data_IF_887970907136
#
_entry.id   IF_887970907136
#
_cell.length_a   1.000
_cell.length_b   1.000
_cell.length_c   1.000
_cell.angle_alpha   90.00
_cell.angle_beta   90.00
_cell.angle_gamma   90.00
#
_symmetry.space_group_name_H-M   'P 1'
#
loop_
_entity.id
_entity.type
_entity.pdbx_description
1 polymer ?
#
# COMPACT_ATOMS: atom_id res chain seq x y z
N UNK A 1 9.63 -4.76 -3.82
CA UNK A 1 9.04 -4.08 -5.13
C UNK A 1 8.43 -2.58 -4.58
N UNK A 2 8.87 -1.77 -5.91
CA UNK A 2 7.99 -0.56 -5.75
C UNK A 2 6.54 -0.01 -5.61
N UNK A 3 6.08 0.58 -4.50
CA UNK A 3 4.67 0.03 -4.38
C UNK A 3 3.84 0.71 -5.06
N UNK A 4 4.24 1.47 -6.45
CA UNK A 4 3.73 1.20 -7.73
C UNK A 4 3.53 0.19 -8.69
N UNK A 5 4.05 -0.59 -8.53
CA UNK A 5 4.03 -1.93 -9.75
C UNK A 5 3.51 -2.88 -8.84
N UNK A 6 3.39 -2.84 -7.39
CA UNK A 6 2.60 -4.03 -6.77
C UNK A 6 1.03 -3.59 -7.05
N UNK A 7 0.62 -2.40 -6.30
CA UNK A 7 -0.72 -1.92 -5.99
C UNK A 7 -1.16 -2.21 -7.66
N UNK A 8 -0.14 -1.50 -8.51
CA UNK A 8 -0.93 -1.17 -10.02
C UNK A 8 -1.29 -2.43 -10.35
N UNK A 9 -0.97 -3.76 -10.06
CA UNK A 9 -1.44 -4.86 -10.97
C UNK A 9 -1.72 -5.66 -10.35
N UNK A 10 -1.58 -6.01 -9.31
CA UNK A 10 -1.88 -7.21 -8.05
C UNK A 10 -3.57 -6.46 -7.07
N UNK A 11 -3.65 -5.75 -7.09
CA UNK A 11 -4.92 -4.57 -6.29
C UNK A 11 -6.23 -5.81 -6.65
N UNK A 12 -5.98 -6.80 -6.40
CA UNK A 12 -7.68 -7.91 -6.62
C UNK A 12 -7.49 -8.24 -5.04
N UNK A 13 -8.79 -8.85 -4.68
CA UNK A 13 -9.28 -9.53 -3.44
C UNK A 13 -9.09 -10.72 -3.72
N UNK A 14 -8.60 -11.39 -2.24
CA UNK A 14 -8.43 -12.69 -2.07
C UNK A 14 -9.69 -13.12 -0.83
N UNK A 15 -10.46 -13.89 -0.89
CA UNK A 15 -11.12 -14.62 -2.31
C UNK A 15 -11.40 -13.25 -3.45
N UNK A 16 -11.34 -13.60 -4.78
CA UNK A 16 -12.02 -12.68 -5.92
C UNK A 16 -12.75 -13.63 -6.70
N UNK A 17 -13.69 -12.89 -7.31
CA UNK A 17 -14.92 -13.18 -8.46
C UNK A 17 -14.46 -12.41 -9.88
N UNK A 18 -13.29 -12.82 -10.24
CA UNK A 18 -13.30 -12.55 -11.74
C UNK A 18 -13.94 -12.68 -12.77
N UNK A 19 -13.55 -12.20 -13.84
CA UNK A 19 -15.04 -11.91 -14.88
C UNK A 19 -14.28 -13.20 -15.66
N UNK A 20 -15.08 -13.68 -16.80
CA UNK A 20 -15.06 -14.55 -18.06
C UNK A 20 -14.93 -13.57 -19.24
N UNK A 21 -14.25 -14.23 -20.08
CA UNK A 21 -14.44 -13.28 -21.48
C UNK A 21 -15.48 -13.06 -21.84
N UNK A 22 -16.61 -13.88 -21.47
CA UNK A 22 -18.15 -13.94 -21.82
C UNK A 22 -18.95 -13.05 -21.02
N UNK A 23 -18.21 -12.68 -19.65
CA UNK A 23 -19.11 -11.51 -18.95
C UNK A 23 -18.65 -10.24 -18.88
N UNK A 24 -17.44 -10.73 -19.80
CA UNK A 24 -16.91 -8.93 -20.07
C UNK A 24 -17.27 -8.75 -21.25
N UNK A 25 -17.70 -9.12 -22.38
CA UNK A 25 -18.69 -9.00 -23.63
C UNK A 25 -19.84 -8.61 -23.03
N UNK A 26 -20.55 -9.49 -22.76
CA UNK A 26 -21.93 -9.02 -21.82
C UNK A 26 -21.82 -7.82 -21.39
N UNK A 27 -21.02 -7.24 -20.59
CA UNK A 27 -20.94 -6.14 -19.87
C UNK A 27 -20.55 -4.82 -21.12
N UNK A 28 -20.77 -5.41 -22.15
CA UNK A 28 -19.97 -4.60 -23.34
C UNK A 28 -18.62 -4.09 -24.16
N UNK A 29 -17.71 -4.89 -23.25
CA UNK A 29 -16.53 -4.90 -23.59
C UNK A 29 -16.35 -5.30 -25.29
N UNK A 30 -15.60 -4.59 -26.60
CA UNK A 30 -15.63 -4.86 -27.52
C UNK A 30 -14.48 -5.26 -28.12
N UNK A 31 -13.70 -5.54 -27.66
CA UNK A 31 -11.79 -6.06 -27.99
C UNK A 31 -11.49 -7.15 -27.23
N UNK A 32 -10.89 -8.01 -27.83
CA UNK A 32 -10.61 -9.03 -27.54
C UNK A 32 -9.36 -8.89 -26.44
N UNK A 33 -8.98 -10.51 -25.86
CA UNK A 33 -8.57 -11.09 -24.67
C UNK A 33 -6.75 -10.12 -24.49
N UNK A 34 -6.31 -10.47 -25.57
CA UNK A 34 -4.64 -9.95 -26.22
C UNK A 34 -4.69 -8.42 -25.59
N UNK A 35 -5.73 -7.41 -26.54
CA UNK A 35 -5.71 -6.09 -25.78
C UNK A 35 -6.39 -5.61 -24.73
N UNK A 36 -6.42 -6.41 -23.62
CA UNK A 36 -7.08 -6.41 -22.36
C UNK A 36 -5.50 -6.63 -21.24
N UNK A 37 -5.08 -8.08 -21.75
CA UNK A 37 -4.21 -8.40 -20.79
C UNK A 37 -3.03 -8.66 -21.23
N UNK A 38 -2.50 -8.11 -22.60
CA UNK A 38 -1.49 -7.44 -23.27
C UNK A 38 -0.93 -6.16 -23.40
N UNK A 39 0.52 -5.57 -23.09
CA UNK A 39 0.71 -4.22 -22.74
C UNK A 39 0.29 -3.60 -24.76
N UNK A 40 -0.51 -2.47 -24.52
CA UNK A 40 -0.46 -1.67 -25.81
C UNK A 40 0.58 -0.69 -25.85
N UNK A 41 1.44 -0.94 -27.00
CA UNK A 41 2.77 -0.36 -27.09
C UNK A 41 2.24 0.44 -28.14
N UNK A 42 2.25 2.08 -28.01
CA UNK A 42 2.35 2.62 -29.57
C UNK A 42 3.67 3.54 -29.22
N UNK A 43 3.93 3.88 -30.99
CA UNK A 43 4.94 4.67 -30.87
C UNK A 43 5.48 6.24 -30.28
N UNK A 44 3.95 6.91 -30.47
CA UNK A 44 3.72 7.86 -29.49
C UNK A 44 4.05 8.15 -27.60
N UNK A 45 4.07 6.79 -27.49
CA UNK A 45 4.33 6.71 -26.11
C UNK A 45 5.53 6.08 -25.83
N UNK A 46 6.28 5.49 -26.46
CA UNK A 46 8.24 5.34 -26.07
C UNK A 46 8.51 6.35 -25.85
N UNK A 47 8.83 6.99 -26.16
CA UNK A 47 9.62 8.64 -26.20
C UNK A 47 9.19 9.00 -24.90
N UNK A 48 7.84 9.09 -24.41
CA UNK A 48 7.87 9.48 -22.84
C UNK A 48 8.56 8.64 -21.68
N UNK A 49 8.55 7.22 -22.41
CA UNK A 49 9.07 6.24 -21.42
C UNK A 49 10.31 5.84 -21.24
N UNK A 50 11.06 6.32 -22.20
CA UNK A 50 12.46 6.02 -22.57
C UNK A 50 12.90 7.25 -22.74
N UNK A 51 12.82 8.21 -22.88
CA UNK A 51 13.36 9.48 -23.55
C UNK A 51 14.32 9.56 -24.47
N UNK A 52 15.76 9.75 -24.24
CA UNK A 52 16.51 9.74 -25.28
C UNK A 52 17.21 8.39 -25.54
N UNK A 53 16.76 7.04 -24.88
CA UNK A 53 16.80 6.05 -24.84
C UNK A 53 16.28 4.93 -25.69
N UNK A 54 14.79 6.07 -26.61
CA UNK A 54 13.94 5.23 -26.76
C UNK A 54 14.66 4.24 -28.39
N UNK A 55 15.28 4.12 -29.31
CA UNK A 55 15.81 3.97 -30.46
C UNK A 55 16.35 2.29 -29.64
N UNK A 56 17.54 2.83 -28.73
CA UNK A 56 18.08 1.46 -28.57
C UNK A 56 16.65 0.30 -27.67
N UNK A 57 16.43 1.08 -27.12
CA UNK A 57 15.14 0.25 -25.98
C UNK A 57 14.11 -0.38 -27.40
N UNK A 58 13.76 -0.13 -28.57
CA UNK A 58 12.93 -0.37 -29.12
C UNK A 58 13.87 -1.72 -30.18
N UNK A 59 15.03 -1.03 -30.61
CA UNK A 59 15.98 -2.05 -31.42
C UNK A 59 15.74 -3.25 -30.73
N UNK A 60 16.42 -3.20 -29.32
CA UNK A 60 17.06 -4.71 -28.46
C UNK A 60 15.58 -5.13 -27.94
N UNK A 61 14.40 -5.18 -27.67
CA UNK A 61 13.35 -5.64 -26.55
C UNK A 61 12.40 -5.54 -27.39
N UNK A 62 12.11 -4.64 -28.49
CA UNK A 62 10.70 -4.49 -28.53
C UNK A 62 10.44 -5.46 -30.47
N UNK A 63 9.10 -5.89 -31.18
CA UNK A 63 9.27 -5.98 -32.27
C UNK A 63 8.10 -5.07 -33.12
N UNK A 64 8.10 -4.37 -34.10
CA UNK A 64 7.06 -3.97 -34.37
C UNK A 64 7.08 -4.46 -36.35
N UNK A 65 5.89 -4.13 -36.86
CA UNK A 65 5.52 -4.51 -37.97
C UNK A 65 5.16 -3.20 -39.09
N UNK A 66 4.57 -2.09 -38.47
CA UNK A 66 4.47 -0.81 -39.34
C UNK A 66 5.15 0.28 -38.50
N UNK A 67 6.10 0.09 -37.40
CA UNK A 67 6.55 0.95 -36.55
C UNK A 67 5.49 2.46 -36.01
N UNK A 68 4.11 1.71 -35.60
CA UNK A 68 2.91 2.62 -35.36
C UNK A 68 2.57 1.67 -33.62
N UNK A 69 2.40 0.45 -33.64
CA UNK A 69 2.48 -0.27 -32.52
C UNK A 69 3.55 -1.58 -32.36
N UNK A 70 3.79 -1.87 -31.14
CA UNK A 70 4.53 -2.29 -30.48
C UNK A 70 4.55 -3.86 -29.67
N UNK A 71 5.04 -4.43 -29.49
CA UNK A 71 5.28 -5.64 -28.53
C UNK A 71 6.33 -5.97 -28.17
N UNK A 72 6.37 -7.16 -26.78
CA UNK A 72 7.72 -7.40 -26.55
C UNK A 72 8.48 -8.66 -27.50
N UNK A 73 9.50 -8.60 -27.73
CA UNK A 73 11.00 -9.85 -28.45
C UNK A 73 10.19 -11.46 -27.32
N UNK A 74 10.07 -12.51 -27.44
CA UNK A 74 9.42 -13.37 -26.67
C UNK A 74 10.35 -13.66 -25.87
N UNK A 75 11.95 -13.08 -25.96
CA UNK A 75 12.92 -12.96 -25.01
C UNK A 75 12.65 -12.21 -23.90
N UNK A 76 12.11 -11.13 -24.19
CA UNK A 76 11.63 -10.01 -22.96
C UNK A 76 10.19 -10.22 -22.67
N UNK A 77 9.23 -11.33 -23.08
CA UNK A 77 7.39 -11.19 -22.84
C UNK A 77 7.22 -10.62 -21.32
N UNK A 78 8.40 -11.07 -20.26
CA UNK A 78 7.99 -11.13 -18.69
C UNK A 78 8.63 -10.47 -18.27
N UNK A 79 8.59 -9.76 -17.58
CA UNK A 79 9.20 -9.05 -16.57
C UNK A 79 9.98 -9.52 -15.75
N UNK A 80 10.22 -11.19 -15.10
CA UNK A 80 11.20 -11.63 -14.95
C UNK A 80 12.47 -12.05 -15.90
N UNK A 81 11.79 -12.44 -17.30
CA UNK A 81 13.08 -12.46 -18.54
C UNK A 81 14.07 -10.73 -18.30
N UNK A 82 12.94 -9.99 -18.44
CA UNK A 82 14.09 -8.65 -18.40
C UNK A 82 14.67 -8.18 -17.25
N UNK A 83 14.42 -8.97 -15.89
CA UNK A 83 15.02 -8.92 -14.91
C UNK A 83 16.72 -9.97 -14.99
N UNK A 84 16.35 -11.08 -15.50
CA UNK A 84 16.82 -11.95 -15.74
C UNK A 84 17.97 -11.12 -16.79
N UNK A 85 17.80 -10.76 -17.84
CA UNK A 85 18.56 -10.29 -18.68
C UNK A 85 19.45 -8.83 -18.37
N UNK A 86 19.08 -8.07 -17.30
CA UNK A 86 19.68 -6.92 -16.64
C UNK A 86 20.85 -7.42 -15.83
N UNK A 87 20.31 -8.79 -15.10
CA UNK A 87 21.16 -9.85 -13.90
C UNK A 87 22.44 -9.93 -14.64
N UNK A 88 21.80 -10.67 -15.98
CA UNK A 88 23.31 -11.01 -16.50
C UNK A 88 23.93 -10.21 -16.96
N UNK A 89 23.30 -9.22 -17.38
CA UNK A 89 24.23 -8.03 -17.82
C UNK A 89 25.17 -7.34 -16.69
N UNK A 90 24.74 -7.28 -15.26
CA UNK A 90 25.52 -6.48 -14.08
C UNK A 90 26.42 -7.62 -14.22
N UNK A 91 25.96 -8.84 -14.09
CA UNK A 91 27.44 -9.81 -14.01
C UNK A 91 28.38 -9.88 -14.45
N UNK A 92 28.14 -9.61 -15.98
CA UNK A 92 29.37 -9.50 -17.33
C UNK A 92 29.62 -8.07 -16.99
N UNK A 93 29.37 -6.97 -16.26
CA UNK A 93 30.27 -5.50 -16.27
C UNK A 93 30.98 -5.67 -15.03
N UNK A 94 30.88 -6.68 -14.19
CA UNK A 94 31.38 -7.13 -12.76
C UNK A 94 31.09 -5.56 -12.34
N UNK A 95 29.67 -5.15 -12.17
CA UNK A 95 28.94 -4.18 -11.16
C UNK A 95 27.67 -3.74 -11.36
N UNK A 96 27.33 -2.34 -11.27
CA UNK A 96 26.05 -1.74 -11.93
C UNK A 96 25.87 -1.54 -12.87
N UNK A 97 24.37 -1.51 -13.20
CA UNK A 97 23.94 -1.33 -14.74
C UNK A 97 24.47 0.57 -14.64
N UNK A 98 24.91 0.97 -15.89
CA UNK A 98 24.73 2.24 -16.32
C UNK A 98 23.48 2.98 -16.31
N UNK A 99 23.44 4.68 -16.19
CA UNK A 99 22.30 5.26 -15.73
C UNK A 99 21.31 5.14 -17.22
N UNK A 100 21.70 4.66 -18.51
CA UNK A 100 21.10 4.27 -19.78
C UNK A 100 20.43 3.16 -19.43
N UNK A 101 20.80 2.26 -19.08
CA UNK A 101 20.46 0.80 -18.90
C UNK A 101 19.44 0.42 -17.83
N UNK A 102 19.95 1.44 -16.43
CA UNK A 102 18.66 1.45 -15.56
C UNK A 102 17.09 2.55 -16.46
N UNK A 103 17.24 2.91 -16.81
CA UNK A 103 16.81 3.59 -17.86
C UNK A 103 15.65 2.65 -18.48
N UNK A 104 16.37 2.12 -18.98
CA UNK A 104 15.56 0.99 -20.65
C UNK A 104 15.15 0.41 -19.49
N UNK A 105 15.53 -0.51 -18.41
CA UNK A 105 14.79 -1.39 -17.64
C UNK A 105 13.89 -1.22 -17.06
N UNK A 106 13.69 0.18 -16.29
CA UNK A 106 12.64 0.98 -15.77
C UNK A 106 11.67 0.87 -16.77
N UNK A 107 11.50 1.69 -17.78
CA UNK A 107 10.94 1.79 -18.96
C UNK A 107 10.12 0.75 -19.24
N UNK A 108 11.10 -0.51 -19.24
CA UNK A 108 10.15 -1.81 -20.09
C UNK A 108 9.67 -2.47 -18.65
N UNK A 109 9.91 -1.91 -17.32
CA UNK A 109 9.33 -2.85 -16.28
C UNK A 109 7.92 -2.10 -16.01
N UNK A 110 7.98 -0.71 -16.75
CA UNK A 110 6.59 0.18 -16.86
C UNK A 110 5.81 -0.27 -18.19
N UNK A 111 6.41 -0.58 -19.25
CA UNK A 111 5.75 -1.06 -20.29
C UNK A 111 4.87 -2.30 -20.02
N UNK A 112 5.61 -3.76 -19.17
CA UNK A 112 4.74 -4.23 -18.62
C UNK A 112 3.57 -4.67 -18.33
N UNK A 113 3.64 -3.37 -16.94
CA UNK A 113 2.35 -2.67 -16.13
C UNK A 113 1.20 -2.02 -17.00
N UNK A 114 1.74 -1.74 -18.31
CA UNK A 114 0.44 -1.04 -19.31
C UNK A 114 -0.65 -1.88 -19.94
N UNK A 115 -1.25 -2.76 -18.92
CA UNK A 115 -2.09 -3.39 -19.46
C UNK A 115 -3.75 -2.87 -18.49
N UNK A 116 -4.97 -3.82 -19.05
CA UNK A 116 -6.33 -3.67 -18.36
C UNK A 116 -6.52 -4.15 -17.60
N UNK A 117 -6.01 -5.95 -17.79
CA UNK A 117 -7.01 -6.44 -16.98
C UNK A 117 -5.14 -7.33 -16.78
N UNK A 118 -5.73 -8.18 -15.64
CA UNK A 118 -3.96 -9.54 -15.40
C UNK A 118 -4.92 -10.89 -15.13
N UNK A 119 -4.50 -11.83 -15.39
CA UNK A 119 -4.91 -12.95 -15.71
C UNK A 119 -5.06 -13.36 -14.41
N UNK A 120 -6.26 -14.17 -13.75
CA UNK A 120 -6.16 -15.19 -12.40
C UNK A 120 -5.31 -16.17 -12.50
N UNK A 121 -4.32 -15.89 -11.49
CA UNK A 121 -2.96 -16.83 -11.54
C UNK A 121 -3.58 -18.95 -11.28
N UNK A 122 -4.87 -19.36 -11.07
CA UNK A 122 -5.40 -20.36 -11.02
C UNK A 122 -5.76 -20.78 -12.42
N UNK A 123 -6.64 -19.72 -12.80
CA UNK A 123 -7.10 -19.91 -13.92
C UNK A 123 -7.08 -18.80 -15.12
N UNK A 124 -6.39 -18.96 -15.75
CA UNK A 124 -6.12 -18.13 -16.87
C UNK A 124 -7.35 -17.30 -17.81
N UNK A 125 -8.18 -18.25 -17.96
CA UNK A 125 -9.42 -17.92 -18.53
C UNK A 125 -10.24 -16.71 -17.95
N UNK A 126 -9.65 -16.70 -16.62
CA UNK A 126 -10.66 -15.56 -15.54
C UNK A 126 -9.50 -14.42 -15.84
N UNK A 127 -10.39 -12.76 -15.56
CA UNK A 127 -9.30 -11.79 -15.80
C UNK A 127 -9.89 -11.04 -14.62
N UNK A 128 -9.20 -10.22 -14.06
CA UNK A 128 -9.29 -8.83 -12.58
C UNK A 128 -8.45 -8.04 -13.64
N UNK A 129 -9.71 -6.47 -13.33
CA UNK A 129 -9.15 -5.73 -13.81
C UNK A 129 -8.03 -4.85 -13.00
N UNK A 130 -7.30 -3.78 -13.15
CA UNK A 130 -6.40 -3.63 -12.22
C UNK A 130 -7.16 -1.98 -12.30
N UNK A 131 -6.58 -2.27 -10.41
CA UNK A 131 -7.06 -0.62 -9.86
C UNK A 131 -6.80 0.18 -10.83
N UNK A 132 -5.55 0.16 -10.88
CA UNK A 132 -5.35 1.95 -11.50
C UNK A 132 -5.17 1.75 -12.84
N UNK A 133 -6.70 1.00 -13.55
CA UNK A 133 -6.45 0.84 -15.27
C UNK A 133 -6.37 2.09 -15.84
N UNK A 134 -7.55 3.10 -15.26
CA UNK A 134 -7.74 4.29 -15.55
C UNK A 134 -6.65 5.36 -15.79
N UNK A 135 -5.37 5.01 -15.09
CA UNK A 135 -4.17 5.84 -15.37
C UNK A 135 -3.30 5.37 -15.83
N UNK A 136 -3.73 4.02 -16.72
CA UNK A 136 -2.89 3.25 -18.02
C UNK A 136 -2.89 4.29 -19.27
N UNK A 137 -1.77 4.43 -19.86
CA UNK A 137 -1.77 5.03 -21.45
C UNK A 137 -2.69 3.32 -22.19
N UNK A 138 -2.74 2.58 -21.97
CA UNK A 138 -3.89 1.43 -22.52
C UNK A 138 -5.22 1.78 -22.18
N UNK A 139 -5.53 2.29 -21.29
CA UNK A 139 -6.90 3.20 -21.06
C UNK A 139 -7.33 4.51 -22.08
N UNK A 140 -6.12 5.29 -21.69
CA UNK A 140 -6.03 6.68 -22.51
C UNK A 140 -6.47 6.48 -24.37
N UNK A 141 -5.80 5.00 -24.79
CA UNK A 141 -6.37 4.74 -26.16
C UNK A 141 -7.48 3.93 -26.61
N UNK A 142 -8.40 3.90 -25.45
CA UNK A 142 -9.39 3.60 -26.05
C UNK A 142 -10.57 4.58 -25.88
N UNK A 143 -11.23 3.66 -26.85
CA UNK A 143 -12.71 4.82 -27.42
C UNK A 143 -13.41 5.29 -25.80
N UNK A 144 -14.08 6.42 -26.14
CA UNK A 144 -15.22 6.79 -24.77
C UNK A 144 -16.11 5.79 -24.29
N UNK A 145 -16.63 5.09 -25.75
CA UNK A 145 -17.80 4.28 -25.06
C UNK A 145 -16.67 3.51 -24.47
N UNK A 146 -15.91 2.29 -24.74
CA UNK A 146 -15.24 1.48 -24.21
C UNK A 146 -15.15 2.16 -22.70
N UNK A 147 -14.15 3.59 -22.38
CA UNK A 147 -13.81 3.41 -21.11
C UNK A 147 -14.57 4.00 -20.48
N UNK A 148 -15.89 4.14 -20.48
CA UNK A 148 -17.05 4.03 -19.58
C UNK A 148 -17.45 2.64 -19.44
N UNK A 149 -17.23 1.48 -20.30
CA UNK A 149 -17.85 0.16 -20.26
C UNK A 149 -16.68 -0.22 -18.91
N UNK A 150 -15.09 0.30 -19.15
CA UNK A 150 -14.39 -0.32 -17.89
C UNK A 150 -14.29 0.45 -16.98
N UNK A 151 -15.06 1.29 -16.87
CA UNK A 151 -14.67 1.92 -15.45
C UNK A 151 -16.12 1.50 -14.57
N UNK A 152 -17.27 1.11 -15.37
CA UNK A 152 -18.17 0.48 -14.83
C UNK A 152 -18.02 -0.54 -14.29
N UNK A 153 -16.92 -1.51 -14.79
CA UNK A 153 -16.70 -2.94 -14.94
C UNK A 153 -15.19 -2.75 -13.26
N UNK A 154 -14.54 -1.86 -13.83
CA UNK A 154 -13.76 -1.14 -12.38
C UNK A 154 -14.96 -1.36 -10.94
N UNK A 155 -15.88 -0.16 -11.16
CA UNK A 155 -16.81 0.12 -10.28
C UNK A 155 -17.24 -1.08 -9.65
N UNK A 156 -18.05 -2.02 -10.45
CA UNK A 156 -18.45 -3.14 -10.13
C UNK A 156 -17.75 -4.07 -9.47
N UNK A 157 -16.39 -4.25 -9.88
CA UNK A 157 -14.95 -5.15 -9.19
C UNK A 157 -14.60 -4.85 -8.00
N UNK A 158 -14.49 -3.39 -7.79
CA UNK A 158 -13.72 -3.15 -6.55
C UNK A 158 -14.97 -2.58 -5.76
N UNK A 159 -15.91 -2.28 -6.21
CA UNK A 159 -16.99 -1.73 -4.84
C UNK A 159 -17.87 -2.90 -4.50
N UNK A 160 -18.31 -3.09 -5.32
CA UNK A 160 -20.00 -4.30 -5.51
C UNK A 160 -19.97 -5.60 -5.16
N UNK A 161 -19.52 -6.29 -6.11
CA UNK A 161 -20.01 -7.61 -7.07
C UNK A 161 -19.12 -8.66 -5.49
N UNK A 162 -17.98 -7.79 -4.58
CA UNK A 162 -17.79 -8.82 -3.86
C UNK A 162 -17.98 -8.89 -2.47
N UNK A 163 -19.18 -7.83 -2.16
CA UNK A 163 -19.92 -7.68 -0.97
C UNK A 163 -20.52 -8.91 -0.28
N UNK A 164 -21.53 -9.33 -1.26
CA UNK A 164 -22.32 -10.70 -0.53
C UNK A 164 -21.07 -12.03 -0.54
N UNK A 165 -20.58 -11.98 -1.41
CA UNK A 165 -19.14 -12.85 -1.76
C UNK A 165 -18.79 -13.25 -0.30
N UNK A 166 -17.93 -11.76 0.07
CA UNK A 166 -17.10 -12.24 0.96
C UNK A 166 -17.95 -12.16 2.69
N UNK A 167 -18.92 -11.74 2.20
CA UNK A 167 -19.79 -11.27 3.58
C UNK A 167 -20.24 -13.00 3.92
N UNK A 168 -20.59 -13.77 3.13
CA UNK A 168 -21.20 -15.10 2.64
C UNK A 168 -20.15 -15.89 3.62
N UNK A 169 -18.75 -15.51 2.99
CA UNK A 169 -17.39 -16.11 2.97
C UNK A 169 -16.69 -16.54 4.46
N UNK A 170 -17.00 -14.80 5.03
CA UNK A 170 -16.86 -14.70 6.11
C UNK A 170 -17.89 -15.42 7.60
N UNK A 171 -18.95 -14.81 7.13
CA UNK A 171 -19.98 -15.76 8.31
C UNK A 171 -19.68 -17.19 7.83
N UNK A 172 -19.50 -18.06 7.04
CA UNK A 172 -18.81 -19.30 7.72
C UNK A 172 -17.94 -19.78 8.47
N UNK A 173 -17.09 -19.15 8.57
CA UNK A 173 -15.37 -19.32 8.76
C UNK A 173 -15.26 -18.41 10.26
N UNK A 174 -15.85 -17.34 10.04
CA UNK A 174 -15.17 -16.64 11.50
C UNK A 174 -15.65 -16.72 12.73
N UNK A 175 -17.33 -17.24 12.76
CA UNK A 175 -17.71 -17.59 14.34
C UNK A 175 -17.03 -18.79 14.60
N UNK A 176 -16.72 -19.23 13.84
CA UNK A 176 -15.87 -20.62 14.05
C UNK A 176 -14.42 -20.19 15.19
N UNK A 177 -13.76 -19.06 14.73
CA UNK A 177 -12.88 -18.32 15.14
C UNK A 177 -13.48 -17.37 16.31
N UNK A 178 -14.16 -17.02 16.52
CA UNK A 178 -14.68 -15.96 17.43
C UNK A 178 -15.12 -17.16 18.51
N UNK A 179 -15.86 -18.51 18.39
CA UNK A 179 -16.70 -19.07 19.37
C UNK A 179 -15.45 -19.91 19.94
N UNK A 180 -14.27 -20.44 19.02
CA UNK A 180 -13.28 -21.28 19.70
C UNK A 180 -12.26 -20.33 21.22
N UNK A 181 -12.46 -19.50 21.41
CA UNK A 181 -11.41 -18.93 22.45
C UNK A 181 -12.59 -17.63 23.10
N UNK A 182 -12.01 -17.42 24.39
CA UNK A 182 -13.06 -16.35 25.32
C UNK A 182 -11.36 -15.19 25.00
N UNK A 183 -10.84 -15.20 24.12
CA UNK A 183 -10.32 -14.11 23.98
C UNK A 183 -10.77 -12.74 23.00
N UNK A 184 -10.83 -11.66 23.19
CA UNK A 184 -11.24 -10.57 22.29
C UNK A 184 -10.22 -10.67 20.90
N UNK A 185 -10.79 -10.64 19.72
CA UNK A 185 -10.51 -10.89 18.65
C UNK A 185 -10.57 -9.45 18.03
N UNK A 186 -9.11 -9.37 17.12
CA UNK A 186 -8.52 -7.84 16.65
C UNK A 186 -8.84 -8.44 14.96
N UNK A 187 -9.11 -7.66 14.35
CA UNK A 187 -8.82 -7.83 12.59
C UNK A 187 -7.68 -6.87 11.95
N UNK A 188 -7.09 -6.91 11.54
CA UNK A 188 -6.35 -6.04 10.76
C UNK A 188 -6.90 -6.24 9.68
N UNK A 189 -7.50 -4.77 9.33
CA UNK A 189 -8.71 -4.69 7.99
C UNK A 189 -7.76 -3.02 7.75
N UNK A 190 -6.77 -2.85 7.43
CA UNK A 190 -5.86 -1.18 6.46
C UNK A 190 -6.09 -2.36 5.01
N UNK A 191 -6.45 -0.65 4.42
CA UNK A 191 -6.02 -0.96 2.90
C UNK A 191 -7.52 -0.85 2.37
N UNK A 192 -7.81 -1.63 1.10
CA UNK A 192 -8.82 -1.34 0.46
C UNK A 192 -9.78 -3.21 0.63
N UNK A 193 -10.68 -2.91 1.61
CA UNK A 193 -11.76 -3.64 2.33
C UNK A 193 -13.32 -3.98 1.40
N UNK A 194 -13.61 -4.81 1.10
CA UNK A 194 -15.32 -4.86 0.47
C UNK A 194 -16.24 -3.76 1.88
N UNK A 195 -16.75 -3.05 1.18
CA UNK A 195 -17.61 -2.34 2.37
C UNK A 195 -18.42 -3.28 3.43
N UNK A 196 -18.73 -4.69 2.73
CA UNK A 196 -19.32 -5.71 3.85
C UNK A 196 -18.41 -5.51 4.97
N UNK A 197 -17.17 -5.37 5.22
CA UNK A 197 -16.13 -6.09 6.11
C UNK A 197 -16.58 -5.11 7.91
N UNK A 198 -16.79 -3.55 7.68
CA UNK A 198 -17.22 -3.26 8.76
C UNK A 198 -18.33 -3.97 9.44
N UNK A 199 -19.37 -4.49 9.30
CA UNK A 199 -20.88 -5.06 9.44
C UNK A 199 -20.30 -6.32 10.04
N UNK A 200 -19.31 -6.60 9.13
CA UNK A 200 -19.39 -8.41 9.50
C UNK A 200 -18.40 -7.99 10.83
N UNK A 201 -17.23 -7.65 11.04
CA UNK A 201 -16.33 -6.97 12.42
C UNK A 201 -17.54 -6.87 13.54
N UNK A 202 -18.38 -6.20 13.11
CA UNK A 202 -19.14 -5.54 14.26
C UNK A 202 -20.52 -6.78 14.53
N UNK A 203 -20.70 -7.13 13.61
CA UNK A 203 -21.43 -8.67 14.24
C UNK A 203 -20.97 -9.13 14.71
N UNK A 204 -19.54 -10.12 14.35
CA UNK A 204 -18.86 -10.67 15.05
C UNK A 204 -17.85 -10.54 16.47
N UNK A 205 -18.30 -8.78 16.69
CA UNK A 205 -17.66 -8.34 17.77
C UNK A 205 -15.97 -8.65 17.79
N UNK A 206 -15.67 -8.36 16.93
CA UNK A 206 -13.97 -8.17 16.16
C UNK A 206 -13.39 -6.92 15.97
N UNK A 207 -12.93 -6.44 16.49
CA UNK A 207 -12.32 -4.87 16.63
C UNK A 207 -11.64 -4.80 15.35
N UNK A 208 -12.26 -3.24 14.83
CA UNK A 208 -10.92 -2.82 14.03
C UNK A 208 -9.58 -2.37 14.16
N UNK A 209 -8.91 -1.71 13.46
CA UNK A 209 -7.99 -1.35 13.45
C UNK A 209 -7.63 -0.10 12.91
N UNK A 210 -7.27 0.79 13.88
CA UNK A 210 -7.51 2.48 13.59
C UNK A 210 -6.17 3.00 13.47
N UNK A 211 -5.92 3.23 12.20
CA UNK A 211 -4.07 4.15 12.34
C UNK A 211 -4.70 6.09 11.85
N UNK A 212 -4.14 6.61 12.50
CA UNK A 212 -4.54 8.37 12.06
C UNK A 212 -3.71 8.79 10.94
N UNK A 213 -2.78 8.17 10.77
CA UNK A 213 -1.86 8.25 9.77
C UNK A 213 -2.15 7.35 8.26
N UNK A 214 -3.64 6.58 8.28
CA UNK A 214 -3.87 5.46 7.26
C UNK A 214 -5.19 5.80 7.20
N UNK A 215 -5.86 6.50 7.21
CA UNK A 215 -7.14 6.38 7.06
C UNK A 215 -8.12 5.42 6.26
N UNK A 216 -8.76 4.83 6.97
CA UNK A 216 -9.98 3.96 5.86
C UNK A 216 -10.63 4.72 4.41
N UNK A 217 -11.21 6.15 4.74
CA UNK A 217 -11.82 6.97 4.15
C UNK A 217 -10.67 7.59 3.25
N UNK A 218 -10.75 7.56 1.58
CA UNK A 218 -9.62 7.76 1.16
C UNK A 218 -9.95 9.14 0.46
N UNK A 219 -11.05 9.70 1.20
CA UNK A 219 -11.15 10.95 1.00
C UNK A 219 -10.81 12.47 1.81
N UNK A 220 -10.15 11.56 2.94
CA UNK A 220 -9.82 12.10 4.28
C UNK A 220 -8.02 11.60 4.66
N UNK A 221 -7.00 12.90 4.65
CA UNK A 221 -5.64 12.97 4.40
C UNK A 221 -5.03 12.05 5.91
N UNK A 222 -5.72 12.52 6.81
CA UNK A 222 -5.59 11.87 8.37
C UNK A 222 -6.83 11.84 9.44
N UNK A 223 -7.04 10.63 9.58
CA UNK A 223 -8.26 10.00 10.47
C UNK A 223 -7.76 10.69 11.89
N UNK A 224 -8.84 11.15 12.49
CA UNK A 224 -8.32 12.03 13.89
C UNK A 224 -8.80 10.58 14.63
N UNK A 225 -7.98 10.52 16.02
CA UNK A 225 -8.35 9.60 17.05
C UNK A 225 -9.41 9.39 17.91
N UNK A 226 -9.93 10.56 17.80
CA UNK A 226 -11.30 10.70 18.46
C UNK A 226 -12.79 10.38 17.99
N UNK A 227 -12.42 10.21 16.19
CA UNK A 227 -13.37 9.95 15.87
C UNK A 227 -13.82 7.89 15.31
N UNK A 228 -12.48 7.45 16.27
CA UNK A 228 -12.48 5.98 15.93
C UNK A 228 -13.81 5.38 16.51
N UNK A 229 -14.52 4.65 16.24
CA UNK A 229 -15.03 4.01 16.63
C UNK A 229 -14.80 3.08 18.19
N UNK A 230 -15.74 2.76 18.99
CA UNK A 230 -15.56 1.98 20.18
C UNK A 230 -14.94 0.43 19.69
N UNK A 231 -15.35 -0.22 19.03
CA UNK A 231 -15.24 -1.79 18.65
C UNK A 231 -14.07 -1.39 17.90
N UNK A 232 -12.61 -0.59 18.22
CA UNK A 232 -11.50 -0.70 17.98
C UNK A 232 -10.44 -0.71 18.70
N UNK A 233 -8.98 -1.41 18.00
CA UNK A 233 -7.71 -0.83 18.69
C UNK A 233 -7.44 0.59 17.80
N UNK A 234 -6.99 1.78 18.56
CA UNK A 234 -6.65 2.40 18.25
C UNK A 234 -4.85 2.82 18.19
N UNK A 235 -4.59 2.78 17.47
CA UNK A 235 -2.70 3.09 17.28
C UNK A 235 -2.15 4.20 16.37
N UNK A 236 -1.17 4.84 16.57
CA UNK A 236 0.10 5.36 15.79
C UNK A 236 0.62 4.71 14.94
N UNK A 237 0.79 3.45 14.43
CA UNK A 237 1.45 2.54 13.72
C UNK A 237 1.78 1.20 14.37
N UNK A 238 2.05 0.04 12.82
CA UNK A 238 2.21 -0.91 13.04
C UNK A 238 3.88 -1.35 12.66
N UNK A 239 4.23 -2.50 13.09
CA UNK A 239 5.38 -3.31 12.54
C UNK A 239 5.87 -2.31 11.27
N UNK A 240 4.66 -2.55 9.95
CA UNK A 240 4.90 -2.59 8.84
C UNK A 240 5.29 -0.89 8.64
N UNK A 241 4.87 -0.22 9.26
CA UNK A 241 4.82 0.95 9.37
C UNK A 241 6.39 1.90 10.05
N UNK A 242 6.61 3.09 9.33
CA UNK A 242 7.80 3.84 10.23
C UNK A 242 6.78 4.35 11.38
N UNK A 243 7.72 4.00 12.60
CA UNK A 243 8.14 4.73 14.19
C UNK A 243 7.49 6.08 13.31
N UNK A 244 6.41 6.70 14.30
CA UNK A 244 6.10 8.13 14.55
C UNK A 244 7.24 9.33 14.12
N UNK A 245 8.83 8.98 14.65
CA UNK A 245 9.93 9.94 14.18
C UNK A 245 10.01 9.86 13.12
N UNK A 246 10.27 8.55 12.61
CA UNK A 246 10.95 8.14 11.25
C UNK A 246 9.99 8.77 10.28
N UNK A 247 8.53 8.82 10.64
CA UNK A 247 7.39 9.16 9.32
C UNK A 247 7.34 10.68 9.78
N UNK A 248 7.53 11.74 10.71
CA UNK A 248 7.71 12.67 10.51
C UNK A 248 8.93 13.05 9.69
N UNK A 249 9.93 12.74 9.60
CA UNK A 249 10.83 13.25 8.57
C UNK A 249 10.80 12.71 7.14
N UNK A 250 9.82 11.72 6.86
CA UNK A 250 9.89 10.81 5.75
C UNK A 250 8.86 11.88 4.09
N UNK A 251 8.50 13.07 4.43
CA UNK A 251 8.01 13.54 3.80
C UNK A 251 6.86 15.04 4.00
N UNK A 252 7.92 15.63 4.02
CA UNK A 252 7.62 17.31 4.49
C UNK A 252 6.68 18.39 4.21
N UNK A 253 5.72 17.76 3.15
CA UNK A 253 4.36 18.03 2.75
C UNK A 253 3.21 17.69 3.59
N UNK A 254 3.75 16.05 3.64
CA UNK A 254 2.63 15.81 4.55
C UNK A 254 2.84 15.77 6.43
N UNK A 255 3.90 16.24 6.61
CA UNK A 255 4.11 16.73 7.87
C UNK A 255 3.76 18.24 8.20
N UNK A 256 3.57 19.29 7.07
CA UNK A 256 3.53 20.36 7.44
C UNK A 256 1.70 20.19 7.54
N UNK A 257 1.10 19.63 6.66
CA UNK A 257 -0.19 19.18 6.52
C UNK A 257 -1.10 18.86 7.94
N UNK A 258 0.03 17.72 8.92
CA UNK A 258 -0.40 17.23 9.73
C UNK A 258 0.00 18.47 10.74
N UNK A 259 0.87 19.32 10.87
CA UNK A 259 1.34 19.98 12.16
C UNK A 259 0.15 21.09 11.83
N UNK A 260 -0.60 21.59 10.44
CA UNK A 260 -1.29 22.61 10.67
C UNK A 260 -2.93 21.90 11.33
N UNK A 261 -3.08 21.13 10.27
CA UNK A 261 -4.53 20.42 10.47
C UNK A 261 -5.01 19.39 11.11
N UNK A 262 -3.84 18.43 11.64
CA UNK A 262 -4.39 18.19 12.98
C UNK A 262 -3.78 18.07 14.34
N UNK A 263 -2.95 19.17 14.55
CA UNK A 263 -2.38 19.44 15.44
C UNK A 263 -2.96 21.44 15.62
N UNK A 264 -3.31 21.81 14.95
CA UNK A 264 -4.05 23.01 15.25
C UNK A 264 -2.65 23.90 14.94
N UNK A 265 -1.62 23.89 14.50
CA UNK A 265 -0.44 24.62 15.04
C UNK A 265 -0.08 25.58 13.94
N UNK A 266 1.04 26.80 14.17
CA UNK A 266 0.83 27.58 12.76
C UNK A 266 2.23 27.47 12.63
N UNK A 267 2.81 28.45 11.40
CA UNK A 267 4.10 27.99 11.02
C UNK A 267 4.71 27.15 10.28
N UNK A 268 6.25 27.40 10.73
CA UNK A 268 6.86 25.79 9.64
C UNK A 268 6.58 24.70 10.43
N UNK A 269 6.39 23.66 10.39
CA UNK A 269 6.62 22.11 11.30
C UNK A 269 7.95 22.43 11.10
N UNK A 270 8.88 21.88 12.36
CA UNK A 270 9.98 21.22 12.72
C UNK A 270 10.56 20.05 11.37
N UNK A 271 11.79 19.77 11.35
CA UNK A 271 12.18 18.67 10.36
C UNK A 271 12.46 18.02 11.16
N UNK A 272 12.84 17.90 12.73
CA UNK A 272 12.69 16.69 12.87
C UNK A 272 11.47 16.52 14.36
N UNK A 273 11.03 15.50 14.91
CA UNK A 273 9.98 15.26 15.71
C UNK A 273 10.10 16.38 17.07
N UNK A 274 10.05 16.75 18.12
CA UNK A 274 10.23 17.18 19.19
C UNK A 274 9.31 15.89 19.77
N UNK A 275 10.06 16.09 21.41
CA UNK A 275 9.12 15.14 22.41
C UNK A 275 7.73 15.61 22.30
N UNK A 276 7.72 17.14 22.42
CA UNK A 276 6.50 17.77 22.82
C UNK A 276 4.89 17.35 21.33
N UNK A 277 5.67 17.41 20.24
CA UNK A 277 5.02 16.73 19.03
C UNK A 277 4.57 15.53 19.24
N UNK A 278 5.07 14.39 19.73
CA UNK A 278 5.19 12.85 19.69
C UNK A 278 4.62 12.99 21.00
N UNK A 279 4.19 13.54 22.19
CA UNK A 279 3.17 13.56 23.36
C UNK A 279 1.86 14.08 23.05
N UNK A 280 1.71 14.97 22.25
CA UNK A 280 0.65 15.72 21.48
C UNK A 280 -0.24 14.42 21.03
N UNK A 281 0.90 14.54 20.06
CA UNK A 281 -0.08 13.21 19.37
C UNK A 281 -0.55 11.48 19.80
N UNK A 282 0.34 11.18 21.11
CA UNK A 282 0.08 10.32 22.07
C UNK A 282 -1.31 10.69 22.74
N UNK A 283 -1.09 12.00 23.00
CA UNK A 283 -2.05 12.79 23.64
C UNK A 283 -3.44 12.36 22.93
N UNK A 284 -3.42 12.75 21.64
CA UNK A 284 -4.99 12.22 20.82
C UNK A 284 -5.71 10.88 21.05
N UNK A 285 -4.33 10.11 20.58
CA UNK A 285 -4.85 9.00 20.95
C UNK A 285 -5.60 8.52 22.10
N UNK A 286 -5.04 8.88 23.17
CA UNK A 286 -5.08 8.74 24.89
C UNK A 286 -6.73 9.33 25.02
N UNK A 287 -7.09 10.18 24.24
CA UNK A 287 -8.58 10.56 24.31
C UNK A 287 -9.29 10.19 23.09
N UNK A 288 -8.81 8.89 22.49
CA UNK A 288 -10.48 8.26 21.55
C UNK A 288 -10.80 7.39 22.30
N UNK A 289 -12.34 7.43 21.75
CA UNK A 289 -13.32 6.23 22.27
C UNK A 289 -13.13 4.78 22.34
N UNK A 290 -12.00 4.74 21.33
CA UNK A 290 -11.54 3.41 20.91
C UNK A 290 -11.27 2.31 21.89
N UNK A 291 -11.99 1.32 22.05
CA UNK A 291 -11.40 0.11 23.44
C UNK A 291 -10.57 -0.06 23.88
N UNK A 292 -9.57 0.27 23.19
CA UNK A 292 -8.15 0.25 23.03
C UNK A 292 -7.24 0.81 22.63
N UNK A 293 -6.08 1.52 22.96
CA UNK A 293 -5.12 2.33 22.53
C UNK A 293 -4.17 1.52 23.24
N UNK A 294 -3.36 1.10 21.65
CA UNK A 294 -2.14 0.06 21.73
C UNK A 294 -1.00 1.12 20.89
N UNK A 295 0.03 1.41 21.80
CA UNK A 295 0.49 2.37 20.67
C UNK A 295 2.54 1.51 20.56
N UNK A 296 3.12 1.37 19.66
CA UNK A 296 4.34 0.67 19.44
C UNK A 296 5.31 1.63 20.89
N UNK A 297 6.30 0.55 21.23
CA UNK A 297 6.97 1.21 22.22
C UNK A 297 8.01 2.55 21.90
N UNK A 298 8.24 2.50 20.50
CA UNK A 298 9.23 3.41 19.97
C UNK A 298 8.77 5.16 20.16
N UNK A 299 7.28 4.72 20.19
CA UNK A 299 6.40 5.82 19.76
C UNK A 299 6.04 6.63 21.71
N UNK A 300 6.04 5.33 22.34
CA UNK A 300 6.28 5.72 24.00
C UNK A 300 7.59 6.41 24.23
N UNK A 301 8.63 5.70 23.60
CA UNK A 301 9.79 6.63 23.86
C UNK A 301 10.04 7.93 23.33
N UNK A 302 9.60 8.37 22.15
CA UNK A 302 9.69 9.36 21.28
C UNK A 302 9.30 10.76 22.22
N UNK A 303 8.59 10.52 23.11
CA UNK A 303 7.77 11.83 24.28
C UNK A 303 9.70 11.97 25.35
N UNK A 304 10.09 11.54 25.49
CA UNK A 304 11.47 11.91 26.21
C UNK A 304 12.92 11.77 25.16
N UNK A 305 13.75 13.03 25.10
CA UNK A 305 14.95 12.82 24.24
C UNK A 305 15.97 12.41 24.97
N UNK A 306 15.66 11.97 26.30
CA UNK A 306 17.19 11.31 27.06
C UNK A 306 16.64 9.96 26.81
N UNK A 307 15.88 9.38 26.59
CA UNK A 307 15.38 7.76 26.83
C UNK A 307 15.01 7.36 25.10
N UNK A 308 14.81 7.91 24.23
CA UNK A 308 14.63 7.70 22.95
C UNK A 308 15.98 7.93 21.67
N UNK A 309 16.03 6.89 20.78
CA UNK A 309 17.34 6.71 19.91
C UNK A 309 17.69 8.09 19.60
N UNK A 310 18.81 8.04 19.18
CA UNK A 310 19.12 9.55 18.46
C UNK A 310 18.80 9.64 17.11
N UNK A 311 18.92 8.14 16.49
CA UNK A 311 18.45 8.04 15.10
C UNK A 311 17.23 7.33 14.71
N UNK A 312 15.62 8.16 14.47
CA UNK A 312 14.64 7.29 14.21
C UNK A 312 14.78 6.25 13.41
N UNK A 313 15.65 6.23 12.51
CA UNK A 313 15.55 4.56 11.40
C UNK A 313 16.13 3.69 12.17
N UNK A 314 16.83 3.71 13.45
CA UNK A 314 17.44 2.71 13.90
C UNK A 314 15.69 1.69 14.60
N UNK A 315 14.76 2.67 14.82
CA UNK A 315 13.62 2.40 15.64
C UNK A 315 12.99 1.35 14.67
N UNK A 316 12.76 0.98 13.46
CA UNK A 316 12.31 0.99 12.38
C UNK A 316 12.28 -0.70 12.24
N UNK A 317 11.02 -1.50 12.26
CA UNK A 317 11.08 -3.00 12.53
C UNK A 317 11.14 -3.89 10.89
N UNK A 318 10.11 -3.39 10.62
CA UNK A 318 9.73 -3.43 9.13
C UNK A 318 10.12 -2.58 8.12
N UNK A 319 10.37 -3.02 7.04
CA UNK A 319 10.20 -2.53 5.40
C UNK A 319 9.61 -3.08 4.41
N UNK A 320 8.31 -3.43 4.39
CA UNK A 320 7.77 -4.31 3.45
C UNK A 320 7.78 -3.90 2.10
N UNK A 321 8.35 -3.35 1.65
CA UNK A 321 8.56 -2.85 0.32
C UNK A 321 10.35 -3.50 -0.03
N UNK A 322 11.41 -4.02 0.88
CA UNK A 322 12.55 -4.42 0.65
C UNK A 322 12.50 -6.13 1.07
N UNK A 323 12.25 -6.77 -0.06
CA UNK A 323 12.40 -8.00 0.02
C UNK A 323 13.63 -9.17 1.04
N UNK A 324 14.47 -8.24 1.12
CA UNK A 324 15.99 -8.46 1.60
C UNK A 324 15.81 -7.91 3.13
N UNK A 325 14.75 -7.34 3.51
CA UNK A 325 14.89 -6.75 4.87
C UNK A 325 14.42 -8.09 5.94
N UNK A 326 15.38 -7.60 7.00
CA UNK A 326 15.02 -8.74 8.15
C UNK A 326 14.75 -7.93 9.08
N UNK A 327 13.74 -8.67 10.20
CA UNK A 327 13.59 -7.90 11.71
C UNK A 327 14.60 -8.05 12.72
N UNK A 328 15.33 -7.08 13.05
CA UNK A 328 16.62 -6.87 13.40
C UNK A 328 16.49 -5.72 14.75
N UNK A 329 15.20 -5.25 14.53
CA UNK A 329 15.31 -3.93 15.68
C UNK A 329 15.32 -5.02 17.35
N UNK A 330 16.31 -4.07 18.03
CA UNK A 330 16.39 -4.39 19.56
C UNK A 330 16.04 -3.29 20.16
N UNK A 331 15.53 -3.34 21.37
CA UNK A 331 15.46 -2.28 22.01
C UNK A 331 16.65 -1.71 22.67
N UNK A 332 17.24 -0.47 22.71
CA UNK A 332 18.75 0.08 23.16
C UNK A 332 18.64 0.35 24.68
N UNK A 333 17.30 -0.01 25.07
CA UNK A 333 17.47 -0.09 27.34
C UNK A 333 17.29 -1.19 26.95
N UNK A 334 17.41 -2.08 28.38
CA UNK A 334 17.36 -3.27 28.61
C UNK A 334 15.96 -2.97 29.65
N UNK A 335 15.05 -4.37 30.21
CA UNK A 335 13.80 -3.88 30.73
C UNK A 335 14.36 -3.26 31.93
N UNK A 336 15.59 -3.69 33.06
CA UNK A 336 15.97 -3.25 34.11
C UNK A 336 16.23 -1.41 34.16
N UNK A 337 16.87 -1.23 33.34
CA UNK A 337 16.83 0.14 32.78
C UNK A 337 15.88 0.54 32.66
N UNK A 338 14.85 0.62 31.75
CA UNK A 338 13.40 1.05 31.45
C UNK A 338 12.62 0.86 32.94
N UNK A 339 12.68 -0.01 34.00
CA UNK A 339 11.58 -0.14 35.14
C UNK A 339 12.33 0.53 35.75
N UNK A 340 13.79 0.74 35.90
CA UNK A 340 14.50 2.37 37.05
C UNK A 340 14.54 3.28 37.01
N UNK A 341 13.51 3.91 35.37
CA UNK A 341 13.72 5.33 34.91
C UNK A 341 11.57 5.93 35.53
N UNK A 342 12.20 6.36 37.03
CA UNK A 342 10.73 6.57 37.82
C UNK A 342 10.22 7.81 37.04
N UNK A 343 10.94 8.81 36.26
CA UNK A 343 10.58 9.89 35.79
C UNK A 343 9.78 9.42 34.65
N UNK A 344 10.00 8.97 33.53
CA UNK A 344 9.67 8.39 32.23
C UNK A 344 8.60 7.69 32.58
N UNK A 345 8.07 6.45 33.79
CA UNK A 345 7.36 5.62 33.59
C UNK A 345 6.59 6.72 34.57
N UNK A 346 6.43 7.52 35.26
CA UNK A 346 5.77 8.57 35.90
C UNK A 346 4.63 9.13 34.61
N UNK A 347 5.65 9.89 34.01
CA UNK A 347 4.82 10.37 32.95
C UNK A 347 3.98 10.21 31.90
N UNK A 348 4.22 8.66 31.51
CA UNK A 348 3.64 7.37 31.14
C UNK A 348 2.34 7.56 31.81
N UNK A 349 2.52 6.86 33.17
CA UNK A 349 1.38 6.61 33.65
C UNK A 349 0.09 7.95 33.94
N UNK A 350 0.88 9.17 33.85
CA UNK A 350 0.09 10.23 33.94
C UNK A 350 -0.87 10.22 32.40
N UNK A 351 0.08 10.12 31.73
CA UNK A 351 -1.05 10.09 30.16
C UNK A 351 -1.57 9.12 30.09
N UNK A 352 -1.84 7.66 30.46
CA UNK A 352 -2.63 7.00 30.40
C UNK A 352 -3.57 6.49 31.33
N UNK A 353 -3.21 7.32 32.61
CA UNK A 353 -4.65 7.86 33.48
C UNK A 353 -5.64 8.46 32.82
N UNK A 354 -5.30 9.20 31.54
CA UNK A 354 -6.49 10.14 30.94
C UNK A 354 -8.00 9.68 30.48
N UNK A 355 -7.37 8.22 30.24
CA UNK A 355 -8.85 6.95 29.14
C UNK A 355 -9.30 6.70 30.50
N UNK A 356 -9.43 6.72 32.01
CA UNK A 356 -10.01 6.64 33.30
C UNK A 356 -10.52 7.44 33.57
#
# INVERSE_FOLDING_TARGET
MPKSAVWGLCGHFNPAMPYSMQDLWNMGVKTDRDRLTKPYIRSNFLGDVFGVDTDEAVKTFLNTNDNYIYWFKPEFDTQMKVQEYFNALMAKQGGNLTENQQNIKNGLMYLHCEVLFVEDQKNPDLLHPRIALYQSHSYNELYDDQKEVMMRIHNDYFYHRHNEFWRASAMRKLPTLTGATNMLVCGEDLGMVPACVPDVMHELEILSLEIQRMPKDPNVEFAHPADAPYMSVCTTGTHDTSPLREWWEEDRETTQHFFNNQMGWWGEAPETMSAEIAEFIINQHMYSPAMWVILPLQDWLAIDENVRLADPKAERINIPSNPRHFWKYRMHLTVEELLSNDEFNKHVRNLTARRF
#
